data_IF_375600044692
#
_entry.id   IF_375600044692
#
_cell.length_a   1.000
_cell.length_b   1.000
_cell.length_c   1.000
_cell.angle_alpha   90.00
_cell.angle_beta   90.00
_cell.angle_gamma   90.00
#
_symmetry.space_group_name_H-M   'P 1'
#
loop_
_entity.id
_entity.type
_entity.pdbx_description
1 polymer ?
#
# COMPACT_ATOMS: atom_id res chain seq x y z
N UNK A 1 8.53 -32.67 -14.58
CA UNK A 1 10.45 -31.94 -14.90
C UNK A 1 10.87 -32.42 -16.11
N UNK A 2 11.55 -30.95 -16.62
CA UNK A 2 12.65 -31.27 -18.19
C UNK A 2 13.71 -31.57 -17.25
N UNK A 3 14.26 -33.07 -17.27
CA UNK A 3 15.47 -33.22 -17.20
C UNK A 3 16.74 -32.88 -17.91
N UNK A 4 17.44 -31.80 -18.25
CA UNK A 4 18.08 -31.96 -19.31
C UNK A 4 19.73 -32.69 -18.80
N UNK A 5 19.73 -33.46 -19.62
CA UNK A 5 20.69 -34.51 -19.40
C UNK A 5 22.32 -33.27 -19.98
N UNK A 6 22.54 -32.72 -20.00
CA UNK A 6 23.71 -31.24 -19.91
C UNK A 6 24.94 -32.27 -18.44
N UNK A 7 26.07 -32.19 -18.74
CA UNK A 7 26.62 -33.00 -17.78
C UNK A 7 26.19 -34.05 -16.79
N UNK A 8 25.68 -34.62 -17.45
CA UNK A 8 24.94 -35.84 -16.54
C UNK A 8 24.25 -35.30 -15.19
N UNK A 9 23.30 -34.23 -15.20
CA UNK A 9 22.89 -33.65 -14.37
C UNK A 9 21.39 -33.33 -14.57
N UNK A 10 20.83 -33.83 -13.64
CA UNK A 10 19.22 -33.34 -13.73
C UNK A 10 18.96 -32.16 -13.32
N UNK A 11 17.71 -31.07 -13.64
CA UNK A 11 17.46 -29.92 -13.20
C UNK A 11 16.32 -29.88 -13.02
N UNK A 12 15.30 -29.25 -11.60
CA UNK A 12 14.13 -28.88 -11.54
C UNK A 12 13.69 -27.58 -12.67
N UNK A 13 13.60 -27.42 -13.33
CA UNK A 13 13.29 -26.57 -14.17
C UNK A 13 11.62 -25.84 -14.26
N UNK A 14 11.08 -24.41 -14.53
CA UNK A 14 10.13 -23.94 -15.35
C UNK A 14 10.68 -23.69 -16.37
N UNK A 15 9.91 -23.57 -17.38
CA UNK A 15 9.96 -23.36 -18.96
C UNK A 15 8.81 -22.19 -18.74
N UNK A 16 9.55 -20.83 -19.91
CA UNK A 16 9.03 -20.02 -19.91
C UNK A 16 8.24 -19.97 -21.64
N UNK A 17 7.41 -20.06 -22.15
CA UNK A 17 6.94 -20.17 -23.27
C UNK A 17 5.94 -19.22 -23.69
N UNK A 18 6.14 -18.66 -24.92
CA UNK A 18 5.51 -17.90 -25.46
C UNK A 18 5.55 -18.01 -27.49
N UNK A 19 4.29 -18.50 -27.90
CA UNK A 19 3.80 -18.36 -29.45
C UNK A 19 4.50 -19.54 -29.82
N UNK A 20 4.80 -20.92 -29.09
CA UNK A 20 4.88 -22.41 -29.70
C UNK A 20 6.84 -22.45 -29.56
N UNK A 21 7.38 -20.89 -28.99
CA UNK A 21 8.76 -20.78 -28.49
C UNK A 21 9.16 -21.22 -26.82
N UNK A 22 10.47 -21.68 -26.84
CA UNK A 22 11.05 -21.64 -25.76
C UNK A 22 11.79 -20.43 -25.35
N UNK A 23 11.64 -19.18 -24.37
CA UNK A 23 11.99 -18.04 -23.77
C UNK A 23 13.33 -18.40 -23.47
N UNK A 24 12.88 -19.50 -22.05
CA UNK A 24 13.60 -19.34 -21.43
C UNK A 24 13.69 -20.84 -20.05
N UNK A 25 14.75 -21.33 -19.90
CA UNK A 25 14.72 -22.36 -18.76
C UNK A 25 15.20 -21.56 -17.50
N UNK A 26 14.46 -22.09 -16.21
CA UNK A 26 14.87 -21.46 -14.90
C UNK A 26 15.24 -22.11 -14.18
N UNK A 27 16.25 -23.05 -13.55
CA UNK A 27 16.29 -24.04 -12.80
C UNK A 27 15.91 -23.81 -11.24
N UNK A 28 15.32 -24.13 -10.40
CA UNK A 28 15.03 -23.86 -9.01
C UNK A 28 16.50 -23.78 -8.72
N UNK A 29 16.22 -23.16 -7.41
CA UNK A 29 18.06 -22.83 -6.61
C UNK A 29 18.20 -23.31 -5.31
N UNK A 30 16.20 -23.30 -4.81
CA UNK A 30 16.43 -23.62 -3.24
C UNK A 30 16.12 -25.67 -3.44
N UNK A 31 16.54 -26.28 -3.54
CA UNK A 31 16.06 -27.62 -3.46
C UNK A 31 16.20 -28.39 -2.16
N UNK A 32 14.99 -28.82 -1.36
CA UNK A 32 14.45 -28.97 -0.30
C UNK A 32 15.14 -31.11 0.47
N UNK A 33 15.33 -30.64 1.04
CA UNK A 33 16.13 -32.25 1.70
C UNK A 33 15.74 -32.45 2.98
N UNK A 34 14.53 -32.15 3.60
CA UNK A 34 14.33 -32.58 4.99
C UNK A 34 12.91 -32.47 5.00
N UNK A 35 12.60 -33.36 5.96
CA UNK A 35 11.47 -34.02 6.33
C UNK A 35 11.00 -34.80 5.06
N UNK A 36 9.64 -34.65 4.30
CA UNK A 36 9.04 -35.49 3.33
C UNK A 36 10.08 -35.26 1.76
N UNK A 37 11.13 -33.75 1.95
CA UNK A 37 11.46 -33.75 0.49
C UNK A 37 12.83 -34.44 0.67
N UNK A 38 13.87 -34.90 -0.58
CA UNK A 38 14.66 -35.47 -1.14
C UNK A 38 15.27 -34.75 -2.29
N UNK A 39 14.93 -33.50 -2.89
CA UNK A 39 15.06 -32.85 -4.23
C UNK A 39 16.50 -33.19 -4.16
N UNK A 40 17.51 -32.72 -3.52
CA UNK A 40 18.97 -32.62 -3.85
C UNK A 40 19.55 -33.97 -3.98
N UNK A 41 18.71 -35.28 -3.28
CA UNK A 41 19.15 -36.78 -3.80
C UNK A 41 19.30 -36.60 -5.44
N UNK A 42 18.38 -36.01 -6.06
CA UNK A 42 18.19 -36.43 -8.03
C UNK A 42 18.53 -34.82 -8.81
N UNK A 43 18.34 -33.86 -8.12
CA UNK A 43 18.64 -32.94 -8.38
C UNK A 43 19.95 -31.38 -8.44
N UNK A 44 20.26 -31.12 -9.58
CA UNK A 44 21.23 -30.02 -8.82
C UNK A 44 20.31 -28.42 -9.19
N UNK A 45 21.15 -27.92 -7.87
CA UNK A 45 20.50 -26.38 -7.68
C UNK A 45 21.03 -25.41 -9.11
N UNK A 46 20.25 -24.48 -9.77
CA UNK A 46 20.29 -23.33 -10.50
C UNK A 46 21.53 -22.49 -9.95
N UNK A 47 22.42 -22.16 -11.39
CA UNK A 47 23.27 -21.43 -11.08
C UNK A 47 22.61 -19.69 -11.36
N UNK A 48 23.29 -18.44 -11.10
CA UNK A 48 23.02 -17.52 -11.79
C UNK A 48 23.75 -17.16 -13.14
N UNK A 49 24.78 -17.95 -13.15
CA UNK A 49 25.03 -17.78 -14.37
C UNK A 49 24.66 -18.50 -15.53
N UNK A 50 23.80 -17.59 -16.60
CA UNK A 50 23.04 -17.87 -17.96
C UNK A 50 23.78 -18.46 -19.17
N UNK A 51 23.71 -20.04 -19.30
CA UNK A 51 24.22 -20.49 -20.30
C UNK A 51 23.37 -20.74 -21.37
N UNK A 52 23.80 -21.30 -22.99
CA UNK A 52 22.78 -21.41 -24.03
C UNK A 52 22.56 -22.72 -24.08
N UNK A 53 21.62 -23.24 -23.55
CA UNK A 53 21.27 -25.35 -24.25
C UNK A 53 20.21 -25.39 -25.05
N UNK A 54 20.30 -26.37 -26.00
CA UNK A 54 19.76 -26.81 -26.77
C UNK A 54 18.81 -27.89 -26.24
N UNK A 55 17.16 -27.33 -26.80
CA UNK A 55 15.72 -27.88 -26.21
C UNK A 55 15.03 -28.21 -27.09
N UNK A 56 14.18 -29.07 -27.39
CA UNK A 56 13.73 -28.85 -28.59
C UNK A 56 14.18 -28.61 -29.73
N UNK A 57 15.50 -28.06 -30.26
CA UNK A 57 16.00 -28.08 -31.62
C UNK A 57 16.14 -26.32 -31.47
N UNK A 58 15.89 -25.34 -30.31
CA UNK A 58 16.15 -24.16 -30.31
C UNK A 58 17.19 -24.31 -29.01
N UNK A 59 18.19 -23.24 -29.45
CA UNK A 59 18.92 -22.73 -28.55
C UNK A 59 18.21 -21.74 -27.42
N UNK A 60 17.96 -21.91 -26.21
CA UNK A 60 17.74 -21.79 -25.19
C UNK A 60 18.25 -21.09 -23.75
N UNK A 61 18.26 -19.99 -23.52
CA UNK A 61 19.12 -19.67 -22.15
C UNK A 61 18.57 -20.15 -21.00
N UNK A 62 19.35 -20.28 -20.51
CA UNK A 62 19.05 -21.50 -18.86
C UNK A 62 20.01 -20.76 -17.66
N UNK A 63 19.39 -20.67 -16.42
CA UNK A 63 19.92 -19.95 -15.42
C UNK A 63 18.98 -19.07 -14.46
N UNK A 64 19.33 -18.70 -13.28
CA UNK A 64 18.09 -18.33 -12.64
C UNK A 64 18.34 -17.18 -12.56
N UNK A 65 19.22 -16.15 -13.30
CA UNK A 65 19.35 -14.83 -13.66
C UNK A 65 18.63 -14.29 -14.55
N UNK A 66 17.47 -14.65 -15.28
CA UNK A 66 16.57 -14.65 -16.19
C UNK A 66 15.38 -13.70 -15.64
N UNK A 67 15.35 -12.53 -16.86
CA UNK A 67 14.02 -11.91 -16.61
C UNK A 67 13.17 -11.78 -18.17
N UNK A 68 12.04 -11.80 -18.68
CA UNK A 68 11.34 -11.72 -19.14
C UNK A 68 10.59 -10.83 -19.88
N UNK A 69 10.75 -9.86 -20.68
CA UNK A 69 9.91 -8.76 -20.95
C UNK A 69 9.47 -8.71 -21.93
N UNK A 70 8.10 -8.26 -21.84
CA UNK A 70 7.18 -7.63 -23.04
C UNK A 70 7.51 -6.55 -23.50
N UNK A 71 7.85 -6.07 -25.12
CA UNK A 71 8.00 -5.50 -26.02
C UNK A 71 7.00 -4.69 -25.79
N UNK A 72 6.27 -5.02 -26.10
CA UNK A 72 4.41 -4.22 -26.29
C UNK A 72 3.89 -3.25 -24.82
N UNK A 73 4.23 -4.02 -24.12
CA UNK A 73 3.99 -3.68 -22.33
C UNK A 73 5.26 -3.59 -21.47
N UNK A 74 5.90 -2.98 -21.61
CA UNK A 74 7.90 -2.31 -20.93
C UNK A 74 7.28 -2.99 -19.31
N UNK A 75 6.38 -2.65 -18.78
CA UNK A 75 5.88 -2.46 -17.53
C UNK A 75 5.72 -4.03 -17.06
N UNK A 76 5.27 -4.93 -18.08
CA UNK A 76 5.18 -6.48 -18.06
C UNK A 76 6.74 -6.97 -18.05
N UNK A 77 7.50 -7.27 -16.56
CA UNK A 77 9.04 -8.31 -16.54
C UNK A 77 8.08 -9.14 -15.67
N UNK A 78 8.31 -10.11 -16.21
CA UNK A 78 8.50 -11.84 -15.76
C UNK A 78 10.02 -12.08 -14.76
N UNK A 79 9.50 -12.23 -13.79
CA UNK A 79 9.98 -13.29 -12.80
C UNK A 79 9.75 -14.59 -12.72
N UNK A 80 10.92 -15.78 -12.79
CA UNK A 80 10.13 -17.13 -12.04
C UNK A 80 10.97 -17.64 -11.41
N UNK A 81 10.37 -18.06 -10.20
CA UNK A 81 10.72 -19.21 -8.95
C UNK A 81 10.35 -20.29 -8.79
N UNK A 82 10.93 -21.35 -8.51
CA UNK A 82 10.15 -22.42 -7.94
C UNK A 82 9.87 -23.19 -6.38
N UNK A 83 8.52 -23.31 -6.23
CA UNK A 83 7.96 -23.77 -4.65
C UNK A 83 9.20 -23.46 -3.26
N UNK A 84 9.65 -23.80 -2.80
CA UNK A 84 10.94 -23.93 -2.05
C UNK A 84 11.78 -22.76 -2.37
N UNK A 85 12.13 -21.95 -3.24
CA UNK A 85 12.44 -20.60 -3.30
C UNK A 85 11.79 -19.82 -3.00
N UNK A 86 10.16 -19.58 -2.44
CA UNK A 86 9.42 -18.56 -1.83
C UNK A 86 9.99 -18.71 0.19
N UNK A 87 10.15 -20.02 0.10
CA UNK A 87 10.09 -20.48 1.42
C UNK A 87 11.54 -20.32 2.04
N UNK A 88 12.26 -19.78 1.50
CA UNK A 88 14.06 -19.46 1.61
C UNK A 88 13.78 -18.46 2.24
N UNK A 89 14.93 -17.88 3.11
CA UNK A 89 15.20 -16.95 3.51
C UNK A 89 15.31 -15.89 3.04
N UNK A 90 16.21 -16.31 1.87
CA UNK A 90 16.51 -15.21 0.59
C UNK A 90 15.60 -15.48 -0.98
N UNK A 91 14.60 -15.54 -0.59
CA UNK A 91 13.71 -15.78 -2.29
C UNK A 91 14.74 -15.04 -3.65
N UNK A 92 14.65 -15.95 -4.70
CA UNK A 92 15.47 -15.84 -5.50
C UNK A 92 14.53 -14.78 -6.28
N UNK A 93 12.91 -13.92 -5.89
CA UNK A 93 12.31 -13.20 -6.28
C UNK A 93 12.64 -11.85 -5.86
N UNK A 94 13.02 -11.78 -4.78
CA UNK A 94 14.14 -10.76 -4.15
C UNK A 94 15.06 -9.92 -5.49
N UNK A 95 15.98 -11.09 -5.80
CA UNK A 95 16.74 -10.12 -6.80
C UNK A 95 16.20 -10.15 -8.19
N UNK A 96 14.87 -11.14 -8.71
CA UNK A 96 14.39 -10.97 -9.97
C UNK A 96 13.46 -9.52 -9.49
N UNK A 97 13.17 -9.15 -8.41
CA UNK A 97 12.51 -7.57 -8.44
C UNK A 97 13.44 -6.45 -8.47
N UNK A 98 14.41 -6.65 -7.75
CA UNK A 98 15.58 -5.56 -8.16
C UNK A 98 16.30 -5.55 -9.28
N UNK A 99 15.97 -6.64 -10.04
CA UNK A 99 16.34 -6.35 -11.71
C UNK A 99 15.47 -5.90 -12.36
N UNK A 100 14.51 -5.58 -11.46
CA UNK A 100 13.05 -5.07 -12.48
C UNK A 100 12.05 -5.75 -13.03
N UNK A 101 12.05 -7.19 -12.36
CA UNK A 101 10.43 -7.98 -12.09
C UNK A 101 9.09 -7.15 -12.00
N UNK A 102 8.21 -7.03 -12.31
CA UNK A 102 6.83 -6.26 -12.05
C UNK A 102 6.16 -7.52 -11.67
N UNK A 103 6.32 -8.77 -12.35
CA UNK A 103 5.74 -10.09 -12.10
C UNK A 103 6.41 -10.93 -11.73
N UNK A 104 6.13 -11.87 -10.85
CA UNK A 104 6.75 -13.14 -10.04
C UNK A 104 5.53 -14.08 -10.33
N UNK A 105 6.20 -15.52 -10.95
CA UNK A 105 5.64 -16.83 -11.10
C UNK A 105 6.12 -17.43 -10.43
N UNK A 106 5.78 -18.46 -9.20
CA UNK A 106 6.15 -19.62 -8.53
C UNK A 106 5.08 -20.79 -8.69
N UNK A 107 6.14 -21.78 -9.08
CA UNK A 107 5.18 -22.82 -9.72
C UNK A 107 5.49 -24.12 -8.70
N UNK A 108 4.71 -24.05 -8.11
CA UNK A 108 4.76 -25.10 -6.32
C UNK A 108 4.21 -25.99 -6.68
N UNK A 109 4.95 -27.20 -6.53
CA UNK A 109 4.49 -28.58 -5.56
C UNK A 109 4.76 -28.99 -4.16
N UNK A 110 3.99 -28.45 -2.80
CA UNK A 110 3.66 -28.17 -1.94
C UNK A 110 2.89 -29.02 -1.41
N UNK A 111 3.17 -30.02 -0.61
CA UNK A 111 2.14 -30.63 0.06
C UNK A 111 1.30 -29.73 0.83
N UNK A 112 0.25 -30.59 1.19
CA UNK A 112 -0.70 -29.37 2.17
C UNK A 112 -0.83 -30.16 3.64
N UNK A 113 -0.44 -29.54 4.58
CA UNK A 113 -0.48 -29.58 6.08
C UNK A 113 -1.98 -28.98 6.60
N UNK A 114 -1.95 -28.90 7.78
CA UNK A 114 -2.83 -28.31 8.65
C UNK A 114 -2.18 -27.15 9.22
N UNK A 115 -2.74 -25.77 8.80
CA UNK A 115 -2.66 -24.37 9.05
C UNK A 115 -1.40 -23.75 8.22
N UNK A 116 -0.86 -24.97 6.94
CA UNK A 116 -0.06 -24.32 5.93
C UNK A 116 -0.19 -23.36 4.54
N UNK A 117 -1.62 -23.74 4.22
CA UNK A 117 -2.29 -22.94 3.87
C UNK A 117 -2.64 -21.22 3.88
N UNK A 118 -2.72 -20.78 5.74
CA UNK A 118 -2.84 -19.32 6.14
C UNK A 118 -0.70 -18.54 5.97
N UNK A 119 -0.08 -19.61 6.33
CA UNK A 119 0.78 -19.29 6.00
C UNK A 119 1.46 -18.72 4.54
N UNK A 120 1.06 -20.05 3.54
CA UNK A 120 1.17 -19.92 2.05
C UNK A 120 0.85 -18.19 1.69
N UNK A 121 0.02 -18.11 1.80
CA UNK A 121 -1.39 -16.70 1.92
C UNK A 121 -0.48 -15.92 2.87
N UNK A 122 0.23 -15.88 3.80
CA UNK A 122 1.47 -14.56 4.74
C UNK A 122 2.17 -14.20 3.36
N UNK A 123 3.14 -15.27 3.33
CA UNK A 123 4.05 -15.20 2.68
C UNK A 123 4.06 -15.17 0.88
N UNK A 124 3.00 -15.24 0.23
CA UNK A 124 2.71 -14.64 -0.81
C UNK A 124 2.26 -13.00 -0.57
N UNK A 125 1.28 -13.03 0.29
CA UNK A 125 1.04 -11.28 0.35
C UNK A 125 2.46 -10.92 0.44
N UNK A 126 3.34 -11.17 1.69
CA UNK A 126 4.44 -10.01 2.37
C UNK A 126 5.18 -10.20 1.30
N UNK A 127 5.69 -11.22 0.42
CA UNK A 127 6.74 -10.91 -0.59
C UNK A 127 5.89 -10.21 -1.82
N UNK A 128 5.08 -10.20 -2.59
CA UNK A 128 4.40 -9.21 -3.13
C UNK A 128 4.24 -7.85 -2.60
N UNK A 129 4.57 -7.21 -1.09
CA UNK A 129 4.09 -6.15 -0.82
C UNK A 129 5.25 -5.26 -0.77
N UNK A 130 6.56 -6.40 -0.17
CA UNK A 130 8.08 -6.44 0.04
C UNK A 130 8.68 -5.59 -1.10
N UNK A 131 8.07 -6.43 -2.20
CA UNK A 131 8.72 -6.06 -3.49
C UNK A 131 8.08 -5.84 -4.83
N UNK A 132 7.15 -5.14 -4.56
CA UNK A 132 5.95 -4.25 -5.10
C UNK A 132 5.64 -4.84 -6.55
N UNK A 133 5.60 -6.07 -6.56
CA UNK A 133 5.14 -6.86 -7.76
C UNK A 133 3.30 -7.33 -7.79
N UNK A 134 3.13 -7.93 -8.87
CA UNK A 134 2.30 -8.93 -8.45
C UNK A 134 3.16 -10.22 -8.83
N UNK A 135 2.07 -11.05 -7.65
CA UNK A 135 3.35 -12.58 -7.67
C UNK A 135 1.82 -13.45 -7.27
N UNK A 136 2.33 -14.57 -8.56
CA UNK A 136 1.59 -15.70 -8.74
C UNK A 136 1.86 -16.79 -8.10
N UNK A 137 1.30 -17.15 -7.30
CA UNK A 137 1.53 -18.53 -6.78
C UNK A 137 0.55 -20.02 -7.65
N UNK A 138 1.47 -20.87 -8.03
CA UNK A 138 0.49 -21.77 -9.03
C UNK A 138 0.79 -22.72 -8.24
N UNK A 139 0.21 -24.02 -7.68
CA UNK A 139 -0.21 -24.53 -6.39
C UNK A 139 -0.22 -26.23 -7.17
N UNK A 140 0.25 -27.16 -6.96
CA UNK A 140 0.29 -28.86 -7.43
C UNK A 140 -0.84 -29.10 -6.65
N UNK A 141 -2.43 -29.55 -7.57
CA UNK A 141 -3.45 -30.34 -6.97
C UNK A 141 -3.48 -31.72 -7.27
N UNK A 142 -4.88 -31.98 -7.21
CA UNK A 142 -5.66 -33.23 -7.05
C UNK A 142 -5.32 -34.10 -8.43
N UNK A 143 -4.37 -35.42 -7.86
CA UNK A 143 -3.71 -36.27 -9.09
C UNK A 143 -2.20 -35.88 -9.43
N UNK A 144 -1.47 -34.92 -9.11
CA UNK A 144 -0.02 -34.62 -8.70
C UNK A 144 0.82 -36.12 -7.93
N UNK A 145 -0.09 -36.54 -6.87
CA UNK A 145 0.43 -37.51 -5.95
C UNK A 145 -0.25 -38.40 -5.80
N UNK A 146 0.57 -39.57 -5.99
CA UNK A 146 -0.31 -41.06 -5.17
C UNK A 146 -0.23 -41.78 -4.28
N UNK A 147 1.04 -41.24 -3.50
CA UNK A 147 2.19 -40.98 -2.48
C UNK A 147 1.46 -40.87 -1.25
N UNK A 148 2.48 -40.07 0.03
CA UNK A 148 1.83 -39.56 1.22
C UNK A 148 1.67 -38.27 1.03
N UNK A 149 2.62 -37.97 0.23
CA UNK A 149 1.97 -36.66 0.05
C UNK A 149 0.61 -35.84 -0.47
N UNK A 150 -0.05 -35.13 -0.28
CA UNK A 150 -1.41 -34.35 -0.64
C UNK A 150 -1.19 -33.27 -0.96
N UNK A 151 -2.01 -32.57 -2.29
CA UNK A 151 -1.34 -30.92 -2.89
C UNK A 151 -3.06 -30.85 -2.67
N UNK A 152 -3.33 -29.78 -2.59
CA UNK A 152 -4.49 -28.69 -2.04
C UNK A 152 -4.69 -27.75 -3.32
N UNK A 153 -4.23 -27.55 -4.51
CA UNK A 153 -4.55 -26.78 -5.71
C UNK A 153 -4.77 -25.25 -5.11
N UNK A 154 -3.66 -24.92 -4.13
CA UNK A 154 -4.34 -23.61 -3.77
C UNK A 154 -3.74 -22.44 -4.49
N UNK A 155 -4.18 -22.18 -5.02
CA UNK A 155 -3.36 -20.85 -6.20
C UNK A 155 -3.14 -19.21 -5.64
N UNK A 156 -3.09 -19.12 -5.58
CA UNK A 156 -2.76 -16.89 -4.72
C UNK A 156 -2.16 -16.28 -5.77
N UNK A 157 -3.17 -15.67 -6.43
CA UNK A 157 -2.36 -13.88 -7.10
C UNK A 157 -2.51 -12.65 -6.26
N UNK A 158 -1.13 -12.42 -5.72
CA UNK A 158 -0.88 -10.78 -4.77
C UNK A 158 -0.72 -9.36 -5.78
N UNK A 159 -0.89 -8.38 -5.74
CA UNK A 159 -0.52 -7.37 -6.16
C UNK A 159 -0.42 -6.38 -4.96
N UNK A 160 1.06 -6.39 -4.50
CA UNK A 160 1.51 -4.59 -3.81
C UNK A 160 0.70 -5.51 -2.46
N UNK A 161 0.94 -6.71 -2.02
CA UNK A 161 0.42 -7.28 -0.49
C UNK A 161 -1.35 -7.45 -0.70
N UNK A 162 -2.01 -7.33 -1.32
CA UNK A 162 -3.38 -7.46 -1.53
C UNK A 162 -3.56 -8.66 -2.46
N UNK A 163 -4.27 -9.89 -1.87
CA UNK A 163 -4.34 -11.04 -2.47
C UNK A 163 -5.91 -10.49 -3.15
N UNK A 164 -5.12 -10.48 -4.59
CA UNK A 164 -6.98 -9.88 -5.60
C UNK A 164 -7.63 -11.11 -6.01
N UNK A 165 -7.02 -12.56 -6.41
CA UNK A 165 -7.65 -14.10 -6.36
C UNK A 165 -7.06 -15.30 -5.49
N UNK A 166 -7.65 -15.96 -5.17
CA UNK A 166 -7.38 -17.02 -4.32
C UNK A 166 -8.63 -18.38 -4.74
N UNK A 167 -8.52 -19.27 -5.17
CA UNK A 167 -8.99 -20.51 -4.62
C UNK A 167 -8.69 -20.90 -3.74
N UNK A 168 -10.25 -21.95 -2.50
CA UNK A 168 -9.87 -22.69 -1.47
C UNK A 168 -9.13 -23.71 -2.11
N UNK A 169 -8.39 -24.30 -0.51
CA UNK A 169 -7.88 -25.75 -1.13
C UNK A 169 -8.86 -26.50 -1.57
N UNK A 170 -8.51 -27.60 -1.99
CA UNK A 170 -9.29 -28.52 -2.27
C UNK A 170 -10.46 -28.75 -3.72
N UNK A 171 -10.60 -27.13 -3.63
CA UNK A 171 -12.12 -26.77 -4.58
C UNK A 171 -11.78 -27.15 -6.15
N UNK A 172 -10.13 -27.40 -6.61
CA UNK A 172 -10.10 -27.96 -7.84
C UNK A 172 -10.49 -26.36 -9.10
N UNK A 173 -9.94 -25.28 -8.47
CA UNK A 173 -10.43 -24.01 -9.32
C UNK A 173 -9.27 -23.38 -9.46
N UNK A 174 -9.23 -22.52 -10.09
CA UNK A 174 -8.10 -21.66 -10.71
C UNK A 174 -8.12 -20.09 -10.47
N UNK A 175 -7.41 -19.18 -9.68
CA UNK A 175 -7.59 -18.22 -9.65
C UNK A 175 -6.97 -17.35 -10.82
N UNK A 176 -7.58 -16.10 -11.31
CA UNK A 176 -7.31 -15.53 -12.06
C UNK A 176 -8.35 -13.57 -12.09
N UNK A 177 -7.18 -13.21 -12.20
CA UNK A 177 -7.49 -11.59 -11.81
C UNK A 177 -6.00 -10.84 -12.78
N UNK A 178 -6.73 -9.72 -13.19
CA UNK A 178 -5.73 -8.48 -14.25
C UNK A 178 -4.55 -7.60 -12.74
N UNK A 179 -3.68 -7.45 -13.12
CA UNK A 179 -2.47 -7.30 -12.30
C UNK A 179 -1.66 -5.61 -12.99
N UNK A 180 -2.36 -5.00 -12.11
CA UNK A 180 -1.32 -3.07 -12.97
C UNK A 180 0.29 -3.16 -12.49
N UNK A 181 0.64 -3.26 -13.70
CA UNK A 181 2.30 -3.21 -13.95
C UNK A 181 2.79 -2.40 -13.43
N UNK A 182 1.89 -0.91 -14.41
CA UNK A 182 2.55 0.29 -13.88
C UNK A 182 2.32 0.74 -13.32
N UNK A 183 1.62 0.67 -11.95
CA UNK A 183 0.97 0.76 -10.34
C UNK A 183 2.45 0.55 -10.28
N UNK A 184 2.68 -0.76 -10.67
CA UNK A 184 4.33 -1.15 -9.48
C UNK A 184 5.27 -0.63 -9.79
N UNK A 185 5.65 -0.41 -11.25
CA UNK A 185 6.81 0.76 -11.66
C UNK A 185 6.43 2.39 -11.10
N UNK A 186 5.36 2.76 -10.69
CA UNK A 186 4.71 4.00 -10.27
C UNK A 186 5.26 3.92 -8.83
N UNK A 187 5.03 2.98 -7.76
CA UNK A 187 5.05 3.21 -6.42
C UNK A 187 6.77 3.12 -6.17
N UNK A 188 7.32 1.92 -6.77
CA UNK A 188 8.88 1.88 -6.68
C UNK A 188 9.68 2.69 -6.83
N UNK A 189 9.58 3.76 -8.06
CA UNK A 189 9.79 5.32 -8.35
C UNK A 189 9.91 6.30 -6.91
N UNK A 190 8.52 5.91 -6.35
CA UNK A 190 8.31 6.87 -5.54
C UNK A 190 9.05 6.57 -3.80
N UNK A 191 9.61 5.18 -3.83
CA UNK A 191 10.26 4.62 -2.78
C UNK A 191 11.81 4.55 -3.06
N UNK A 192 12.26 5.51 -2.24
CA UNK A 192 14.00 6.10 -2.02
C UNK A 192 14.37 4.52 -1.98
N UNK A 193 14.18 3.85 -1.20
CA UNK A 193 14.44 2.79 -0.39
C UNK A 193 14.83 1.59 -1.47
N UNK A 194 14.06 1.61 -2.55
CA UNK A 194 14.08 0.45 -3.18
C UNK A 194 14.92 0.70 -4.76
N UNK A 195 16.48 0.48 -4.58
CA UNK A 195 16.91 0.47 -5.63
C UNK A 195 17.24 -0.90 -6.65
N UNK A 196 16.89 -0.18 -7.80
CA UNK A 196 17.39 -1.56 -9.05
C UNK A 196 18.28 -1.80 -9.27
N UNK A 197 18.76 -3.16 -9.06
CA UNK A 197 20.38 -3.80 -9.26
C UNK A 197 19.92 -4.88 -10.36
N UNK A 198 20.17 -4.65 -11.44
CA UNK A 198 20.24 -5.80 -12.72
C UNK A 198 21.32 -6.54 -13.09
N UNK A 199 22.80 -6.48 -11.80
CA UNK A 199 23.79 -7.03 -12.51
C UNK A 199 23.82 -8.63 -12.67
N UNK A 200 24.10 -9.02 -13.34
CA UNK A 200 23.99 -10.83 -13.88
C UNK A 200 23.26 -10.60 -14.38
N UNK A 201 21.58 -9.98 -14.52
CA UNK A 201 20.64 -10.84 -15.09
C UNK A 201 20.60 -10.32 -16.51
N UNK A 202 19.96 -11.49 -17.22
CA UNK A 202 20.00 -11.42 -18.75
C UNK A 202 18.22 -11.08 -18.96
N UNK A 203 17.66 -10.10 -20.10
CA UNK A 203 16.16 -9.95 -20.18
C UNK A 203 16.25 -11.00 -21.70
N UNK A 204 15.40 -11.65 -21.48
CA UNK A 204 14.87 -12.19 -22.84
C UNK A 204 13.67 -11.46 -23.22
N UNK A 205 13.32 -10.98 -24.26
CA UNK A 205 12.30 -10.13 -24.92
C UNK A 205 11.70 -10.88 -25.33
N UNK A 206 10.06 -10.81 -25.35
CA UNK A 206 9.44 -11.27 -26.17
C UNK A 206 7.94 -10.35 -27.12
N UNK A 207 7.28 -10.99 -27.66
CA UNK A 207 6.31 -10.55 -28.05
C UNK A 207 4.88 -10.81 -27.94
N UNK A 208 3.70 -9.71 -27.27
CA UNK A 208 2.41 -9.97 -27.02
C UNK A 208 1.50 -9.15 -27.53
N UNK A 209 0.55 -8.91 -28.15
CA UNK A 209 -0.47 -7.82 -28.89
C UNK A 209 -1.40 -7.49 -27.63
N UNK A 210 -1.29 -6.32 -27.20
CA UNK A 210 -2.00 -5.90 -26.30
C UNK A 210 -3.82 -5.93 -26.89
N UNK A 211 -4.61 -6.25 -25.87
CA UNK A 211 -5.82 -6.76 -26.51
C UNK A 211 -6.98 -5.86 -25.60
N UNK A 212 -7.74 -4.96 -26.02
CA UNK A 212 -8.53 -4.31 -25.40
C UNK A 212 -9.19 -4.79 -24.04
N UNK A 213 -9.54 -5.06 -23.16
CA UNK A 213 -9.74 -6.13 -21.93
C UNK A 213 -10.86 -5.07 -21.11
N UNK A 214 -12.00 -5.81 -20.78
CA UNK A 214 -12.71 -5.24 -19.55
C UNK A 214 -12.22 -5.58 -18.29
N UNK A 215 -12.00 -4.56 -17.42
CA UNK A 215 -11.39 -5.27 -16.01
C UNK A 215 -12.22 -5.91 -15.62
N UNK A 216 -12.18 -6.96 -14.41
CA UNK A 216 -13.20 -7.68 -13.88
C UNK A 216 -13.11 -7.49 -12.24
N UNK A 217 -11.29 -7.24 -11.96
CA UNK A 217 -11.16 -7.24 -10.70
C UNK A 217 -12.31 -6.09 -10.29
N UNK A 218 -12.48 -6.14 -8.83
CA UNK A 218 -13.21 -5.42 -8.07
C UNK A 218 -12.22 -4.38 -7.49
N UNK A 219 -12.90 -2.81 -8.31
CA UNK A 219 -11.41 -1.85 -7.45
C UNK A 219 -12.88 -0.61 -6.33
N UNK A 220 -12.15 -0.75 -5.22
CA UNK A 220 -12.90 -0.17 -4.14
C UNK A 220 -13.26 1.32 -4.48
N UNK A 221 -14.61 1.46 -4.70
CA UNK A 221 -14.67 3.19 -5.11
C UNK A 221 -14.30 3.96 -3.84
N UNK A 222 -14.00 3.60 -2.45
CA UNK A 222 -14.12 3.77 -1.12
C UNK A 222 -12.74 3.75 -0.42
N UNK A 223 -11.69 3.80 -0.75
CA UNK A 223 -10.92 3.29 -0.38
C UNK A 223 -10.20 3.56 0.47
N UNK A 224 -10.53 4.21 1.21
CA UNK A 224 -10.08 4.82 2.63
C UNK A 224 -11.01 4.79 3.53
N UNK A 225 -12.37 4.81 3.52
CA UNK A 225 -13.69 3.94 4.47
C UNK A 225 -13.80 2.53 4.35
N UNK A 226 -13.64 1.83 5.22
CA UNK A 226 -13.69 0.05 5.37
C UNK A 226 -15.13 0.06 5.07
N UNK A 227 -15.30 -0.80 4.43
CA UNK A 227 -17.31 -0.99 4.18
C UNK A 227 -17.48 -1.92 4.78
N UNK A 228 -16.88 -2.84 6.26
CA UNK A 228 -17.16 -3.28 7.42
C UNK A 228 -17.48 -1.94 8.69
N UNK A 229 -18.75 -1.94 9.44
CA UNK A 229 -18.92 -0.94 10.31
C UNK A 229 -17.82 -1.24 11.14
N UNK A 230 -17.38 -2.45 11.91
CA UNK A 230 -16.22 -2.82 13.04
C UNK A 230 -14.73 -2.41 12.49
N UNK A 231 -14.65 -2.60 11.47
CA UNK A 231 -13.28 -1.98 11.10
C UNK A 231 -13.09 -0.21 10.30
N UNK A 232 -14.29 -0.25 10.60
CA UNK A 232 -14.62 1.31 10.20
C UNK A 232 -14.31 2.36 11.11
N UNK A 233 -15.39 1.75 12.37
CA UNK A 233 -15.26 2.36 13.58
C UNK A 233 -13.85 2.28 14.53
N UNK A 234 -13.16 1.25 14.24
CA UNK A 234 -12.01 0.44 14.47
C UNK A 234 -10.87 1.78 14.08
N UNK A 235 -11.06 1.65 12.79
CA UNK A 235 -10.30 2.70 11.99
C UNK A 235 -10.13 4.59 12.24
N UNK A 236 -11.47 4.64 12.55
CA UNK A 236 -11.63 6.03 13.23
C UNK A 236 -11.34 6.48 14.18
N UNK A 237 -11.18 5.49 15.08
CA UNK A 237 -10.36 5.95 16.46
C UNK A 237 -9.40 5.37 16.54
N UNK A 238 -8.50 4.60 15.74
CA UNK A 238 -7.00 4.77 15.63
C UNK A 238 -6.92 6.34 15.21
N UNK A 239 -7.82 7.26 14.12
CA UNK A 239 -6.95 7.98 13.54
C UNK A 239 -6.91 9.32 14.53
N UNK A 240 -8.63 9.26 15.31
CA UNK A 240 -8.94 10.52 15.85
C UNK A 240 -7.36 10.32 17.29
N UNK A 241 -6.90 8.52 17.93
CA UNK A 241 -5.96 8.51 18.87
C UNK A 241 -4.56 9.32 18.23
N UNK A 242 -4.25 8.68 16.73
CA UNK A 242 -3.14 9.41 16.31
C UNK A 242 -2.77 10.72 16.34
N UNK A 243 -3.89 11.84 15.75
CA UNK A 243 -4.31 13.08 15.73
C UNK A 243 -3.93 13.64 17.48
N UNK A 244 -4.80 13.12 18.54
CA UNK A 244 -4.94 13.79 19.73
C UNK A 244 -3.19 13.38 20.28
N UNK A 245 -3.00 12.60 19.81
CA UNK A 245 -1.35 12.08 20.79
C UNK A 245 0.22 12.75 20.28
N UNK A 246 -0.42 13.02 18.81
CA UNK A 246 0.23 13.71 18.31
C UNK A 246 0.34 15.61 18.94
N UNK A 247 -0.99 16.27 18.95
CA UNK A 247 -1.08 17.46 19.65
C UNK A 247 -1.09 17.62 20.63
N UNK A 248 -0.83 16.11 21.73
CA UNK A 248 -0.94 16.60 23.06
C UNK A 248 0.93 16.43 23.59
N UNK A 249 1.40 15.81 22.55
CA UNK A 249 2.88 15.87 22.44
C UNK A 249 3.55 17.35 22.09
N UNK A 250 3.11 17.94 21.42
CA UNK A 250 3.38 18.95 20.95
C UNK A 250 2.99 20.06 21.98
N UNK A 251 1.68 20.34 22.19
CA UNK A 251 1.62 21.40 23.60
C UNK A 251 1.97 20.99 25.12
N UNK A 252 2.57 20.11 25.46
CA UNK A 252 3.53 19.52 25.82
C UNK A 252 4.75 19.95 25.52
N UNK A 253 5.44 20.13 25.00
CA UNK A 253 6.54 20.19 24.44
C UNK A 253 6.84 21.69 24.32
N UNK A 254 5.68 22.41 24.11
CA UNK A 254 5.45 23.86 24.12
C UNK A 254 4.96 25.08 25.67
N UNK A 255 4.94 23.62 26.21
CA UNK A 255 4.47 24.08 27.53
C UNK A 255 3.24 25.00 27.55
N UNK A 256 2.13 24.15 26.53
CA UNK A 256 1.28 25.27 26.51
C UNK A 256 0.47 25.09 26.98
N UNK A 257 -0.47 26.08 27.96
CA UNK A 257 -1.22 26.49 28.66
C UNK A 257 -3.03 26.01 28.26
N UNK A 258 -3.10 26.89 26.71
CA UNK A 258 -3.98 26.71 25.94
C UNK A 258 -3.96 25.82 25.03
N UNK A 259 -4.99 25.21 24.01
CA UNK A 259 -5.51 25.05 22.66
C UNK A 259 -6.26 26.12 22.00
N UNK A 260 -5.76 26.73 21.19
CA UNK A 260 -7.16 27.99 20.39
C UNK A 260 -7.51 27.71 19.29
N UNK A 261 -8.91 27.20 18.64
CA UNK A 261 -9.14 27.19 17.52
C UNK A 261 -10.18 27.58 16.99
N UNK A 262 -10.14 28.26 15.81
CA UNK A 262 -11.52 28.66 15.14
C UNK A 262 -12.27 27.70 14.54
N UNK A 263 -13.30 28.17 15.13
CA UNK A 263 -14.29 26.94 14.71
C UNK A 263 -15.40 27.80 13.96
N UNK A 264 -15.73 26.84 12.82
CA UNK A 264 -17.04 27.45 11.72
C UNK A 264 -18.46 26.73 12.03
N UNK A 265 -17.92 25.25 12.50
CA UNK A 265 -19.46 24.55 12.70
C UNK A 265 -19.36 23.48 11.49
N UNK A 266 -18.19 23.56 10.57
CA UNK A 266 -17.73 22.88 9.46
C UNK A 266 -17.00 21.29 10.10
N UNK A 267 -17.34 20.40 9.19
CA UNK A 267 -16.47 19.15 9.62
C UNK A 267 -14.91 19.10 9.84
N UNK A 268 -14.14 19.97 9.04
CA UNK A 268 -12.94 20.03 9.82
C UNK A 268 -12.51 20.83 10.82
N UNK A 269 -13.26 21.80 11.20
CA UNK A 269 -13.07 22.55 12.14
C UNK A 269 -13.49 21.26 13.51
N UNK A 270 -14.56 21.06 13.43
CA UNK A 270 -15.25 20.15 14.25
C UNK A 270 -14.35 19.00 14.66
N UNK A 271 -14.10 18.30 13.82
CA UNK A 271 -12.33 17.11 14.16
C UNK A 271 -11.50 17.40 14.66
N UNK A 272 -11.14 19.17 14.23
CA UNK A 272 -10.09 19.45 14.96
C UNK A 272 -10.25 19.81 16.81
N UNK A 273 -11.30 20.28 16.74
CA UNK A 273 -11.92 20.47 18.19
C UNK A 273 -12.12 19.32 19.30
N UNK A 274 -12.46 17.85 18.02
CA UNK A 274 -12.61 16.76 18.99
C UNK A 274 -11.14 16.53 19.54
N UNK A 275 -10.45 16.13 18.62
CA UNK A 275 -8.93 16.08 18.44
C UNK A 275 -8.34 17.05 19.44
N UNK A 276 -8.82 18.22 19.74
CA UNK A 276 -8.09 19.45 20.82
C UNK A 276 -8.22 19.10 22.17
N UNK A 277 -9.56 18.27 21.91
CA UNK A 277 -10.20 17.76 23.41
C UNK A 277 -9.73 16.64 23.76
N UNK A 278 -9.53 15.83 23.18
CA UNK A 278 -8.85 14.35 23.18
C UNK A 278 -7.39 14.63 23.90
N UNK A 279 -6.35 15.50 23.15
CA UNK A 279 -5.42 15.92 23.54
C UNK A 279 -5.13 16.07 25.00
N UNK A 280 -6.05 17.45 25.21
CA UNK A 280 -6.21 17.86 26.90
C UNK A 280 -6.43 17.04 27.71
N UNK A 281 -7.34 15.49 27.18
CA UNK A 281 -7.78 14.56 28.44
C UNK A 281 -6.43 13.93 28.63
N UNK A 282 -5.73 13.60 27.64
CA UNK A 282 -4.42 12.77 27.54
C UNK A 282 -3.70 13.29 28.46
N UNK A 283 -3.55 14.41 28.37
CA UNK A 283 -2.50 15.44 29.36
C UNK A 283 -2.98 15.34 30.69
N UNK A 284 -4.59 15.01 31.04
CA UNK A 284 -4.50 15.03 32.07
C UNK A 284 -5.35 16.40 32.45
N UNK A 285 -5.76 17.35 31.63
CA UNK A 285 -6.15 18.60 31.69
C UNK A 285 -7.92 18.80 31.07
N UNK A 286 -8.30 19.84 31.95
CA UNK A 286 -9.82 20.05 31.48
C UNK A 286 -9.72 19.94 29.88
N UNK A 287 -11.21 20.24 29.07
CA UNK A 287 -11.67 20.17 28.44
C UNK A 287 -11.48 22.01 28.18
N UNK A 288 -12.03 22.76 29.44
CA UNK A 288 -12.31 24.19 29.20
C UNK A 288 -11.25 25.00 29.10
N UNK A 289 -9.57 23.82 29.37
CA UNK A 289 -8.55 24.44 28.69
C UNK A 289 -7.92 24.57 26.98
N UNK A 290 -8.77 24.17 26.22
CA UNK A 290 -9.46 24.14 25.04
C UNK A 290 -10.50 25.86 23.90
N UNK A 291 -9.56 26.43 24.26
CA UNK A 291 -10.58 27.65 23.27
C UNK A 291 -10.92 27.57 22.15
N UNK A 292 -12.60 27.32 22.17
CA UNK A 292 -12.99 27.96 20.73
C UNK A 292 -13.67 28.74 19.89
N UNK A 293 -12.90 29.40 19.20
CA UNK A 293 -13.46 30.92 18.61
C UNK A 293 -14.32 30.85 17.63
N UNK A 294 -15.27 31.38 17.65
CA UNK A 294 -16.23 31.33 16.19
C UNK A 294 -16.45 33.37 15.81
N UNK A 295 -15.85 33.61 14.68
CA UNK A 295 -15.53 34.37 13.90
C UNK A 295 -16.67 34.68 12.62
N UNK A 296 -17.84 35.17 12.89
CA UNK A 296 -19.07 35.50 12.08
C UNK A 296 -18.11 36.74 11.13
N UNK A 297 -18.42 36.63 9.96
CA UNK A 297 -17.87 37.36 8.58
C UNK A 297 -19.25 37.49 7.43
N UNK A 298 -19.17 38.10 6.45
CA UNK A 298 -20.15 37.90 5.44
C UNK A 298 -20.46 36.40 5.00
N UNK A 299 -21.46 36.24 5.17
CA UNK A 299 -22.18 34.66 4.66
C UNK A 299 -22.39 34.09 5.60
N UNK A 300 -21.95 33.82 7.03
CA UNK A 300 -21.85 33.08 8.40
C UNK A 300 -23.71 32.69 8.42
N UNK A 301 -23.89 31.69 8.02
CA UNK A 301 -25.05 31.27 8.30
C UNK A 301 -25.46 31.17 9.80
N UNK A 302 -27.23 31.66 10.83
CA UNK A 302 -27.66 31.24 11.40
C UNK A 302 -27.32 29.63 11.90
N UNK A 303 -27.63 28.09 11.47
CA UNK A 303 -27.20 26.81 11.18
C UNK A 303 -25.45 26.82 11.83
N UNK A 304 -24.68 27.36 11.24
CA UNK A 304 -23.46 26.70 11.18
C UNK A 304 -23.24 27.09 12.59
N UNK A 305 -23.10 28.79 13.14
CA UNK A 305 -22.67 29.33 14.17
C UNK A 305 -23.67 28.32 15.54
N UNK A 306 -24.70 28.02 15.84
CA UNK A 306 -25.56 26.91 16.34
C UNK A 306 -25.44 25.82 16.56
N UNK A 307 -24.62 25.05 15.39
CA UNK A 307 -24.05 23.84 15.56
C UNK A 307 -22.60 24.10 16.60
N UNK A 308 -21.86 24.90 16.09
CA UNK A 308 -20.58 25.49 17.17
C UNK A 308 -20.81 25.45 18.51
N UNK A 309 -21.94 26.35 18.82
CA UNK A 309 -21.96 26.67 19.71
C UNK A 309 -22.83 25.19 21.13
N UNK A 310 -23.45 24.51 20.42
CA UNK A 310 -23.57 23.37 20.81
C UNK A 310 -22.70 22.01 20.83
N UNK A 311 -21.79 22.49 20.38
CA UNK A 311 -20.60 21.49 20.08
C UNK A 311 -19.97 21.88 20.94
N UNK A 312 -19.52 23.02 21.39
CA UNK A 312 -18.79 23.64 22.49
C UNK A 312 -19.28 23.58 24.13
N UNK A 313 -20.92 23.45 24.06
CA UNK A 313 -21.46 23.00 25.29
C UNK A 313 -21.35 21.70 25.52
N UNK A 314 -21.35 21.13 24.67
CA UNK A 314 -21.35 19.23 25.04
C UNK A 314 -19.93 19.30 25.46
N UNK A 315 -18.89 19.60 24.98
CA UNK A 315 -17.54 19.21 24.91
C UNK A 315 -17.01 19.87 25.97
N UNK A 316 -18.10 20.46 27.06
CA UNK A 316 -17.60 21.98 27.73
C UNK A 316 -16.13 22.69 27.73
N UNK A 317 -15.92 22.71 26.50
CA UNK A 317 -14.88 23.83 25.96
C UNK A 317 -15.23 25.46 26.49
N UNK A 318 -14.12 26.13 26.27
CA UNK A 318 -13.99 27.42 26.37
C UNK A 318 -14.59 28.34 24.98
N UNK A 319 -15.54 28.65 25.27
CA UNK A 319 -16.45 29.63 23.77
C UNK A 319 -15.82 30.77 23.62
N UNK A 320 -15.82 31.26 22.64
CA UNK A 320 -15.70 33.02 22.53
C UNK A 320 -16.22 33.20 21.14
N UNK A 321 -17.11 34.60 20.93
CA UNK A 321 -17.33 34.62 19.49
C UNK A 321 -16.79 36.42 19.48
N UNK A 322 -16.23 36.19 18.29
CA UNK A 322 -15.44 37.89 17.68
C UNK A 322 -15.67 38.34 16.36
N UNK A 323 -16.32 39.17 16.29
CA UNK A 323 -16.99 39.75 14.97
C UNK A 323 -15.81 39.93 14.62
N UNK A 324 -15.50 39.94 13.13
CA UNK A 324 -14.47 40.33 12.50
C UNK A 324 -14.52 41.33 11.16
N UNK A 325 -16.64 41.35 10.99
CA UNK A 325 -16.44 42.30 9.89
C UNK A 325 -15.96 43.73 10.32
N UNK A 326 -15.80 44.18 11.09
CA UNK A 326 -14.95 45.45 10.93
C UNK A 326 -13.60 45.56 10.16
N UNK A 327 -12.93 44.50 10.59
CA UNK A 327 -11.38 43.95 10.39
C UNK A 327 -11.13 43.81 9.04
N UNK A 328 -12.11 43.40 8.44
CA UNK A 328 -12.40 42.73 7.46
C UNK A 328 -12.79 43.75 5.80
N UNK A 329 -13.41 44.63 6.57
CA UNK A 329 -13.92 45.89 5.62
C UNK A 329 -12.68 46.77 6.00
N UNK A 330 -12.03 47.65 6.87
CA UNK A 330 -10.71 48.14 7.23
C UNK A 330 -9.60 47.69 5.69
N UNK A 331 -9.47 46.39 6.24
CA UNK A 331 -8.32 45.41 5.05
C UNK A 331 -8.98 45.62 4.01
N UNK A 332 -10.30 45.31 3.57
CA UNK A 332 -10.37 45.27 2.12
C UNK A 332 -10.34 46.83 1.40
N UNK A 333 -10.73 48.14 2.08
CA UNK A 333 -10.33 49.35 2.21
C UNK A 333 -8.98 49.73 1.65
N UNK A 334 -8.11 49.37 2.62
CA UNK A 334 -6.75 49.69 2.69
C UNK A 334 -6.18 48.73 0.99
N UNK A 335 -6.43 47.42 0.66
CA UNK A 335 -6.05 46.92 -0.54
C UNK A 335 -6.44 47.51 -1.78
N UNK A 336 -8.17 48.06 -2.05
CA UNK A 336 -8.85 48.56 -2.91
C UNK A 336 -9.53 47.65 -3.01
N UNK A 337 -9.92 46.65 -2.46
CA UNK A 337 -11.15 45.31 -2.71
C UNK A 337 -12.53 46.02 -2.91
N UNK A 338 -13.38 45.76 -4.00
CA UNK A 338 -14.64 45.63 -4.33
C UNK A 338 -15.69 45.13 -3.09
N UNK A 339 -16.21 45.20 -2.58
CA UNK A 339 -17.15 44.00 -1.77
C UNK A 339 -18.21 43.58 -2.16
N UNK A 340 -18.32 44.06 -3.11
CA UNK A 340 -19.67 43.42 -3.91
C UNK A 340 -19.02 42.03 -5.11
N UNK A 341 -17.66 42.38 -5.45
CA UNK A 341 -16.85 40.97 -6.15
C UNK A 341 -16.28 40.17 -4.99
N UNK A 342 -16.74 38.54 -4.92
CA UNK A 342 -17.07 37.97 -4.11
C UNK A 342 -15.79 37.12 -5.47
N UNK A 343 -14.45 37.44 -5.42
CA UNK A 343 -13.63 36.72 -6.23
C UNK A 343 -12.52 36.02 -4.87
N UNK A 344 -11.59 35.44 -5.50
CA UNK A 344 -10.97 34.95 -5.02
C UNK A 344 -9.98 35.84 -3.27
N UNK A 345 -9.67 36.85 -3.50
CA UNK A 345 -9.39 38.36 -2.95
C UNK A 345 -10.56 38.47 -1.53
N UNK A 346 -11.24 38.59 -2.34
CA UNK A 346 -12.51 38.68 -1.08
C UNK A 346 -12.61 37.90 -0.24
N UNK A 347 -12.14 36.15 -0.85
CA UNK A 347 -12.15 35.16 0.19
C UNK A 347 -10.91 34.66 1.29
N UNK A 348 -9.65 34.93 0.42
CA UNK A 348 -8.49 34.78 1.02
C UNK A 348 -8.18 36.68 2.23
N UNK A 349 -8.89 37.80 1.87
CA UNK A 349 -8.79 38.89 2.64
C UNK A 349 -9.76 37.93 3.95
N UNK A 350 -10.70 37.50 4.19
CA UNK A 350 -11.33 37.14 5.48
C UNK A 350 -10.29 36.00 5.99
N UNK A 351 -10.25 34.87 5.19
CA UNK A 351 -9.46 33.95 5.91
C UNK A 351 -8.23 34.21 6.75
N UNK A 352 -7.24 35.17 6.36
CA UNK A 352 -6.49 35.74 6.80
C UNK A 352 -6.84 36.93 8.09
N UNK A 353 -7.83 37.36 8.03
CA UNK A 353 -8.28 37.94 8.93
C UNK A 353 -8.76 36.73 10.64
N UNK A 354 -9.62 35.66 9.97
CA UNK A 354 -9.75 34.60 10.40
C UNK A 354 -8.36 33.96 11.14
N UNK A 355 -7.30 33.88 10.84
CA UNK A 355 -5.90 33.70 11.48
C UNK A 355 -5.16 34.55 11.95
N UNK A 356 -5.18 35.72 12.04
CA UNK A 356 -5.00 36.55 12.92
C UNK A 356 -5.75 36.72 13.90
N UNK A 357 -6.92 37.16 14.48
CA UNK A 357 -7.52 36.89 15.58
C UNK A 357 -6.75 35.91 16.68
N UNK A 358 -6.56 34.70 15.86
CA UNK A 358 -6.14 33.47 16.92
C UNK A 358 -4.95 33.15 17.49
N UNK A 359 -4.39 33.77 16.41
CA UNK A 359 -2.97 33.79 16.42
C UNK A 359 -2.32 35.12 18.10
N UNK A 360 -3.12 36.11 17.37
CA UNK A 360 -2.69 37.60 18.53
C UNK A 360 -3.53 36.80 20.02
N UNK A 361 -4.50 36.39 20.07
CA UNK A 361 -5.22 35.91 21.27
C UNK A 361 -4.21 34.99 21.55
N UNK A 362 -3.82 34.10 21.07
CA UNK A 362 -3.20 33.06 21.61
C UNK A 362 -1.67 33.98 22.57
N UNK A 363 -1.07 34.49 21.70
CA UNK A 363 -0.33 35.78 22.55
C UNK A 363 -0.74 36.55 23.69
N UNK A 364 -1.59 37.39 23.42
CA UNK A 364 -2.34 38.12 24.60
C UNK A 364 -2.64 37.06 25.94
N UNK A 365 -3.07 35.77 26.17
CA UNK A 365 -3.07 35.02 26.83
C UNK A 365 -2.07 34.63 27.73
N UNK A 366 -1.07 34.22 26.64
CA UNK A 366 0.40 34.19 27.78
C UNK A 366 0.99 35.28 27.96
N UNK A 367 0.66 36.16 28.58
CA UNK A 367 1.06 37.53 28.96
C UNK A 367 -0.19 37.64 30.06
N UNK A 368 -1.34 36.90 30.39
CA UNK A 368 -2.43 37.07 31.20
C UNK A 368 -1.99 36.32 32.47
N UNK A 369 -0.51 35.32 32.77
CA UNK A 369 -0.06 34.34 33.61
C UNK A 369 1.26 34.77 34.35
N UNK A 370 0.94 35.79 34.20
CA UNK A 370 2.38 36.38 35.04
C UNK A 370 2.35 36.77 36.61
#
# INVERSE_FOLDING_TARGET
>A
GLGDVYKRQLYNCAAVLCHGRILGLVPKTYLPNYGEFYEKRQFTPGSTEVELVEVCGQQVPFGTSLLFRCRQMPSFVLGVEICEDLWSALPPSTFHALAGATVIANLSASDETVGKAEYRRALVSNQSARLLCGYLYASAGHGESTQDMVFAGHDLIAENGTILSENAPFDGGCAETEIDCQRMEAERARNTSFELSGEGYQTVEFDLEPAETTLTRWIDPAPFVPGDPKRRAERCELILKMQADGLAKRLEHAHAKTAVIGISGGLDSCLALLVAVRAMKQLGRPARDVLAVTMPCFGTTKRTRSNAEILCDELQVSFKEIDIANTVHSHFADIGQDESVLDVTFENGQARVRTLEPVSYTHLRAHETC
#
